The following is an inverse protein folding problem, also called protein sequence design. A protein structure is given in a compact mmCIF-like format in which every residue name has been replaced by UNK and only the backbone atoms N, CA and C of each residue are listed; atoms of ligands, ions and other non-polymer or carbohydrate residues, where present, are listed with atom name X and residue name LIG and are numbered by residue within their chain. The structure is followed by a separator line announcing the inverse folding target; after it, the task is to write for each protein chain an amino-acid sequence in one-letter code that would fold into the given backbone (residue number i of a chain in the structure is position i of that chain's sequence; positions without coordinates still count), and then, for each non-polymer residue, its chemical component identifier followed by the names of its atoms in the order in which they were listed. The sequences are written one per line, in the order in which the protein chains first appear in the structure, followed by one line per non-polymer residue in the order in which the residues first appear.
data_IF_090976031884
#
_entry.id   IF_090976031884
#
_cell.length_a   1.000
_cell.length_b   1.000
_cell.length_c   1.000
_cell.angle_alpha   90.00
_cell.angle_beta   90.00
_cell.angle_gamma   90.00
#
_symmetry.space_group_name_H-M   'P 1'
#
loop_
_entity.id
_entity.type
_entity.pdbx_description
1 polymer ?
#
# COMPACT_ATOMS: atom_id res chain seq x y z
N UNK A 1 17.81 20.61 -9.79
CA UNK A 1 18.81 19.27 -8.97
C UNK A 1 20.19 20.05 -8.25
N UNK A 2 19.40 19.22 -6.71
CA UNK A 2 20.78 19.52 -5.68
C UNK A 2 21.78 18.75 -5.95
N UNK A 3 22.47 19.85 -6.38
CA UNK A 3 24.37 19.80 -5.38
C UNK A 3 24.68 19.45 -4.73
N UNK A 4 25.59 17.92 -4.65
CA UNK A 4 25.75 17.18 -3.48
C UNK A 4 26.40 17.89 -2.62
N UNK A 5 27.02 18.16 -1.41
CA UNK A 5 28.04 18.99 -1.25
C UNK A 5 29.63 18.81 -1.28
N UNK A 6 30.51 19.11 -2.09
CA UNK A 6 31.69 18.36 -2.33
C UNK A 6 32.77 17.49 -1.55
N UNK A 7 32.49 17.80 -0.12
CA UNK A 7 33.07 17.12 0.90
C UNK A 7 32.24 15.71 0.85
N UNK A 8 31.44 15.60 0.61
CA UNK A 8 30.33 13.99 0.54
C UNK A 8 31.60 13.42 -0.74
N UNK A 9 31.73 11.46 0.17
CA UNK A 9 32.43 11.01 -0.44
C UNK A 9 31.26 9.86 -0.99
N UNK A 10 30.59 10.13 -2.20
CA UNK A 10 29.40 9.66 -2.88
C UNK A 10 30.21 8.87 -4.14
N UNK A 11 30.07 7.76 -4.01
CA UNK A 11 30.31 6.95 -5.11
C UNK A 11 30.24 7.65 -6.93
N UNK A 12 31.35 7.88 -7.41
CA UNK A 12 31.22 8.14 -8.89
C UNK A 12 29.94 8.09 -9.37
N UNK A 13 29.72 7.02 -9.76
CA UNK A 13 28.53 5.86 -10.80
C UNK A 13 27.16 6.10 -10.08
N UNK A 14 27.23 7.22 -8.93
CA UNK A 14 25.66 7.75 -8.41
C UNK A 14 25.97 9.16 -8.18
N UNK A 15 26.83 9.85 -9.18
CA UNK A 15 26.92 11.19 -9.20
C UNK A 15 25.91 11.58 -10.26
N UNK A 16 25.47 13.15 -10.39
CA UNK A 16 24.34 13.78 -11.18
C UNK A 16 23.18 13.27 -11.18
N UNK A 17 23.01 12.00 -10.18
CA UNK A 17 21.51 10.93 -10.92
C UNK A 17 20.93 11.97 -9.44
N UNK A 18 19.42 11.84 -9.93
CA UNK A 18 18.37 12.64 -8.95
C UNK A 18 17.62 10.79 -8.02
N UNK A 19 16.85 11.67 -6.63
CA UNK A 19 15.96 10.20 -6.02
C UNK A 19 14.78 10.06 -6.91
N UNK A 20 14.34 8.62 -6.95
CA UNK A 20 13.41 8.15 -8.24
C UNK A 20 11.98 8.69 -7.17
N UNK A 21 11.40 8.70 -7.61
CA UNK A 21 9.60 9.00 -7.33
C UNK A 21 8.82 9.75 -8.04
N UNK A 22 8.07 9.13 -8.16
CA UNK A 22 7.26 10.00 -8.97
C UNK A 22 6.74 11.58 -7.94
N UNK A 23 6.52 12.44 -8.70
CA UNK A 23 6.25 14.00 -7.69
C UNK A 23 4.57 13.46 -7.18
N UNK A 24 4.92 13.75 -5.88
CA UNK A 24 3.48 13.30 -4.46
C UNK A 24 2.96 14.79 -4.61
N UNK A 25 2.16 14.94 -5.68
CA UNK A 25 1.22 16.56 -6.39
C UNK A 25 0.03 16.12 -5.77
N UNK A 26 -0.74 17.18 -5.02
CA UNK A 26 -1.82 17.20 -3.98
C UNK A 26 -2.66 17.77 -5.28
N UNK A 27 -3.33 16.94 -6.20
CA UNK A 27 -4.33 16.90 -7.36
C UNK A 27 -5.18 15.86 -6.80
N UNK A 28 -6.53 16.42 -7.42
CA UNK A 28 -7.82 15.53 -7.12
C UNK A 28 -7.60 13.83 -7.81
N UNK A 29 -7.15 13.97 -8.75
CA UNK A 29 -6.86 12.97 -9.44
C UNK A 29 -5.93 12.34 -9.86
N UNK A 30 -5.00 11.37 -9.17
CA UNK A 30 -3.58 10.48 -8.93
C UNK A 30 -4.21 9.12 -9.50
N UNK A 31 -3.60 9.20 -10.85
CA UNK A 31 -3.75 8.04 -11.76
C UNK A 31 -2.07 7.64 -11.98
N UNK A 32 -0.99 7.84 -11.65
CA UNK A 32 0.83 7.84 -12.07
C UNK A 32 1.08 6.84 -11.25
N UNK A 33 0.61 5.87 -10.25
CA UNK A 33 1.05 4.60 -9.18
C UNK A 33 1.03 3.47 -9.57
N UNK A 34 -0.58 3.11 -10.49
CA UNK A 34 -0.89 1.86 -10.50
C UNK A 34 -1.21 1.77 -9.28
N UNK A 35 -2.04 2.11 -8.41
CA UNK A 35 -2.63 2.01 -7.14
C UNK A 35 -4.00 1.37 -7.55
N UNK A 36 -4.34 0.29 -5.98
CA UNK A 36 -5.69 0.03 -6.38
C UNK A 36 -6.57 1.59 -5.81
N UNK A 37 -7.45 2.19 -6.34
CA UNK A 37 -8.45 3.33 -6.21
C UNK A 37 -9.21 2.70 -4.58
N UNK A 38 -9.54 1.63 -4.81
CA UNK A 38 -10.48 1.02 -3.17
C UNK A 38 -9.92 0.84 -2.63
N UNK A 39 -10.51 1.58 -1.16
CA UNK A 39 -10.11 1.10 0.12
C UNK A 39 -10.01 0.12 0.75
N UNK A 40 -9.62 -0.48 1.62
CA UNK A 40 -9.74 -2.09 2.18
C UNK A 40 -11.25 -2.17 2.83
N UNK A 41 -11.76 -2.68 3.16
CA UNK A 41 -12.95 -3.36 3.69
C UNK A 41 -12.67 -2.95 5.29
N UNK A 42 -13.88 -2.87 5.45
CA UNK A 42 -13.60 -2.52 7.18
C UNK A 42 -13.68 -3.93 8.32
N UNK A 43 -14.54 -5.32 7.73
CA UNK A 43 -13.62 -6.43 8.12
C UNK A 43 -12.39 -7.02 8.10
N UNK A 44 -11.53 -6.36 6.75
CA UNK A 44 -10.03 -6.75 6.84
C UNK A 44 -9.48 -5.44 7.77
N UNK A 45 -10.11 -4.19 7.72
CA UNK A 45 -9.26 -3.53 8.84
C UNK A 45 -9.16 -3.27 9.71
N UNK A 46 -10.67 -4.17 10.48
CA UNK A 46 -11.07 -4.76 11.95
C UNK A 46 -9.76 -6.09 12.17
N UNK A 47 -9.29 -7.06 11.22
CA UNK A 47 -8.37 -7.84 11.28
C UNK A 47 -7.39 -7.67 11.24
N UNK A 48 -6.76 -7.00 10.59
CA UNK A 48 -4.96 -6.30 10.58
C UNK A 48 -4.90 -5.61 11.94
N UNK A 49 -5.68 -4.91 12.60
CA UNK A 49 -6.00 -4.16 13.79
C UNK A 49 -6.32 -4.90 14.83
N UNK A 50 -7.08 -6.48 15.16
CA UNK A 50 -6.65 -7.56 15.93
C UNK A 50 -5.71 -8.24 15.67
N UNK A 51 -4.91 -8.60 14.64
CA UNK A 51 -3.67 -9.28 14.49
C UNK A 51 -2.71 -8.15 15.13
N UNK A 52 -2.62 -7.21 14.53
CA UNK A 52 -1.42 -6.37 15.51
C UNK A 52 -2.06 -6.30 17.15
N UNK A 53 -3.17 -5.80 17.04
CA UNK A 53 -3.10 -5.62 18.73
C UNK A 53 -2.81 -6.97 19.59
N UNK A 54 -3.20 -8.42 19.07
CA UNK A 54 -2.60 -9.85 19.24
C UNK A 54 -0.76 -9.88 19.59
N UNK A 55 -0.32 -8.99 18.57
CA UNK A 55 1.10 -9.51 18.92
C UNK A 55 1.47 -8.07 19.74
N UNK A 56 1.03 -6.61 20.33
CA UNK A 56 1.91 -5.84 20.33
C UNK A 56 2.73 -5.66 21.78
N UNK A 57 1.64 -6.71 22.81
CA UNK A 57 2.71 -6.60 23.81
C UNK A 57 4.29 -7.56 23.45
N UNK A 58 4.66 -8.14 22.34
CA UNK A 58 6.04 -8.61 22.11
C UNK A 58 6.76 -7.92 21.08
N UNK A 59 6.28 -6.55 20.42
CA UNK A 59 6.97 -6.09 19.96
C UNK A 59 8.31 -5.16 20.53
N UNK A 60 8.88 -5.52 21.67
CA UNK A 60 10.05 -5.52 22.28
C UNK A 60 10.79 -6.74 21.73
N UNK A 61 10.85 -7.45 21.10
CA UNK A 61 11.40 -9.20 20.68
C UNK A 61 11.57 -8.83 19.47
N UNK A 62 12.45 -9.52 18.62
CA UNK A 62 13.12 -9.78 17.44
C UNK A 62 11.42 -10.58 16.91
N UNK A 63 10.97 -10.29 15.24
CA UNK A 63 10.09 -11.09 15.08
C UNK A 63 11.19 -12.36 14.49
N UNK A 64 9.91 -13.47 14.14
CA UNK A 64 10.24 -14.51 13.16
C UNK A 64 10.93 -14.10 11.85
N UNK A 65 11.90 -14.41 12.48
CA UNK A 65 13.12 -14.01 10.93
C UNK A 65 12.92 -14.67 9.72
N UNK A 66 12.57 -16.01 9.84
CA UNK A 66 12.42 -17.08 8.90
C UNK A 66 11.12 -16.89 8.44
N UNK A 67 9.94 -15.95 8.49
CA UNK A 67 8.71 -15.54 8.13
C UNK A 67 8.08 -17.18 7.95
N UNK A 68 7.88 -17.71 8.45
CA UNK A 68 7.78 -18.99 8.32
C UNK A 68 6.04 -18.94 7.93
N UNK A 69 5.32 -18.35 8.89
CA UNK A 69 4.11 -18.72 8.56
C UNK A 69 3.41 -17.77 7.55
N UNK A 70 3.84 -16.59 7.01
CA UNK A 70 3.31 -15.34 6.33
C UNK A 70 3.66 -16.38 5.00
N UNK A 71 4.64 -16.88 4.70
CA UNK A 71 5.69 -17.76 3.85
C UNK A 71 4.73 -19.10 3.06
N UNK A 72 4.19 -19.53 4.42
CA UNK A 72 3.06 -20.78 4.47
C UNK A 72 2.11 -20.17 3.98
N UNK A 73 1.07 -19.18 4.43
CA UNK A 73 0.03 -18.24 3.54
C UNK A 73 0.36 -18.12 2.18
N UNK A 74 1.05 -17.28 1.71
CA UNK A 74 1.63 -16.99 0.78
C UNK A 74 2.06 -18.39 -0.42
N UNK A 75 2.82 -19.31 0.08
CA UNK A 75 2.44 -20.56 -0.61
C UNK A 75 1.24 -20.90 -1.38
N UNK A 76 0.25 -21.33 -0.39
CA UNK A 76 -0.95 -21.44 -0.13
C UNK A 76 -1.92 -20.79 -1.17
N UNK A 77 -2.15 -18.94 -1.20
CA UNK A 77 -2.31 -18.21 -2.11
C UNK A 77 -1.93 -18.65 -3.26
N UNK A 78 -0.53 -18.31 -3.76
CA UNK A 78 -0.23 -18.72 -5.12
C UNK A 78 -0.83 -20.25 -6.05
N UNK A 79 -0.62 -21.36 -4.52
CA UNK A 79 -0.96 -22.28 -5.25
C UNK A 79 -2.85 -22.55 -5.61
N UNK A 80 -3.84 -22.16 -5.09
CA UNK A 80 -4.92 -21.61 -5.24
C UNK A 80 -4.88 -20.80 -6.47
N UNK A 81 -4.44 -20.16 -6.86
CA UNK A 81 -4.39 -18.93 -8.04
C UNK A 81 -4.00 -19.75 -9.42
N UNK A 82 -2.85 -20.37 -9.21
CA UNK A 82 -1.77 -20.66 -10.03
C UNK A 82 -2.39 -22.15 -10.55
N UNK A 83 -3.08 -23.14 -9.70
CA UNK A 83 -3.46 -24.51 -9.54
C UNK A 83 -2.09 -25.30 -9.55
N UNK A 84 -1.27 -24.96 -8.98
CA UNK A 84 0.25 -25.39 -8.85
C UNK A 84 0.48 -25.62 -7.31
N UNK A 85 0.68 -26.97 -6.94
CA UNK A 85 1.16 -26.66 -5.39
C UNK A 85 2.31 -26.17 -5.20
N UNK A 86 2.53 -25.30 -4.06
CA UNK A 86 4.25 -24.60 -3.33
C UNK A 86 3.98 -24.57 -2.20
N UNK A 87 4.99 -25.11 -1.36
CA UNK A 87 5.40 -25.48 -0.28
C UNK A 87 5.62 -23.68 0.48
N UNK A 88 5.78 -23.24 1.64
CA UNK A 88 6.87 -22.55 2.28
C UNK A 88 8.50 -22.36 2.23
N UNK A 89 9.21 -23.79 1.82
CA UNK A 89 10.17 -23.44 1.11
C UNK A 89 10.48 -22.67 -0.32
N UNK A 90 9.41 -22.94 -0.97
CA UNK A 90 9.47 -22.55 -2.34
C UNK A 90 9.11 -21.63 -2.57
N UNK A 91 8.96 -20.14 -1.17
CA UNK A 91 8.69 -19.11 -1.45
C UNK A 91 9.51 -17.92 -0.52
N UNK A 92 9.41 -16.67 -0.54
CA UNK A 92 10.26 -16.05 0.33
C UNK A 92 9.70 -14.45 0.22
N UNK A 93 9.91 -13.83 1.33
CA UNK A 93 9.11 -12.55 1.25
C UNK A 93 10.17 -11.66 2.08
N UNK A 94 9.96 -10.31 1.51
CA UNK A 94 10.42 -8.59 1.81
C UNK A 94 9.61 -8.01 1.43
N UNK A 95 10.30 -6.95 1.73
CA UNK A 95 9.19 -5.61 2.04
C UNK A 95 9.14 -5.10 0.52
N UNK A 96 8.19 -5.21 0.17
CA UNK A 96 7.86 -5.35 -1.52
C UNK A 96 8.88 -5.72 -2.33
N UNK A 97 8.42 -5.49 -3.58
CA UNK A 97 9.03 -6.60 -4.74
C UNK A 97 10.63 -5.94 -4.75
N UNK A 98 10.69 -4.63 -5.19
CA UNK A 98 12.19 -4.05 -4.94
C UNK A 98 13.22 -4.47 -4.44
N UNK A 99 12.26 -4.96 -2.91
CA UNK A 99 13.74 -6.14 -1.69
C UNK A 99 13.85 -7.19 -2.55
N UNK A 100 12.97 -7.86 -3.01
CA UNK A 100 12.99 -9.03 -3.41
C UNK A 100 14.11 -8.86 -4.43
N UNK A 101 13.70 -7.99 -5.35
CA UNK A 101 14.90 -7.85 -6.83
C UNK A 101 16.18 -7.48 -6.56
N UNK A 102 16.10 -6.24 -5.66
CA UNK A 102 17.51 -6.63 -4.08
C UNK A 102 18.35 -7.35 -4.20
N UNK A 103 17.48 -8.31 -3.44
CA UNK A 103 18.40 -9.48 -2.67
C UNK A 103 18.84 -10.75 -4.26
N UNK A 104 17.93 -10.31 -5.12
CA UNK A 104 18.47 -11.53 -6.68
C UNK A 104 19.24 -10.67 -6.94
N UNK A 105 19.39 -9.57 -7.05
CA UNK A 105 20.55 -8.99 -7.89
C UNK A 105 22.09 -9.16 -6.72
N UNK A 106 21.92 -9.10 -5.46
CA UNK A 106 23.00 -8.99 -4.28
C UNK A 106 23.33 -10.67 -4.46
N UNK A 107 22.33 -11.90 -4.96
CA UNK A 107 23.11 -13.05 -4.50
C UNK A 107 23.00 -13.54 -6.21
N UNK A 108 22.67 -13.00 -7.35
CA UNK A 108 23.08 -13.95 -9.06
C UNK A 108 23.83 -12.77 -9.36
N UNK A 109 23.21 -11.38 -9.04
CA UNK A 109 24.10 -9.97 -9.89
C UNK A 109 25.19 -9.50 -9.45
N UNK A 110 25.50 -8.43 -9.32
CA UNK A 110 27.05 -7.54 -8.87
C UNK A 110 27.95 -7.11 -9.48
N UNK A 111 28.90 -6.63 -9.07
CA UNK A 111 29.87 -6.58 -9.99
C UNK A 111 30.91 -7.55 -11.02
N UNK A 112 30.55 -7.82 -12.33
CA UNK A 112 30.88 -8.28 -12.94
C UNK A 112 30.11 -9.39 -13.75
N UNK A 113 28.64 -9.11 -13.44
CA UNK A 113 27.55 -9.49 -13.63
C UNK A 113 26.81 -8.55 -14.51
N UNK A 114 26.23 -9.14 -15.97
CA UNK A 114 24.98 -8.39 -16.64
C UNK A 114 23.55 -9.15 -16.36
N UNK A 115 22.70 -7.98 -16.78
CA UNK A 115 21.48 -8.04 -16.72
C UNK A 115 21.06 -8.12 -18.06
N UNK A 116 19.78 -8.23 -18.50
CA UNK A 116 19.43 -8.22 -19.77
C UNK A 116 17.50 -7.82 -19.20
N UNK A 117 17.02 -7.09 -19.48
CA UNK A 117 16.04 -7.05 -19.56
C UNK A 117 14.96 -6.14 -20.93
N UNK A 118 13.74 -6.74 -21.73
CA UNK A 118 13.30 -5.89 -22.40
C UNK A 118 12.48 -4.81 -22.62
N UNK A 119 13.19 -3.90 -22.84
CA UNK A 119 12.66 -2.22 -22.79
C UNK A 119 11.48 -1.86 -24.16
N UNK A 120 10.71 -1.29 -24.23
CA UNK A 120 9.94 -0.36 -22.51
C UNK A 120 9.80 -1.38 -21.43
N UNK A 121 9.98 -1.24 -20.38
CA UNK A 121 9.85 -1.74 -19.42
C UNK A 121 9.56 -1.31 -17.90
N UNK A 122 9.83 -2.09 -16.54
CA UNK A 122 9.87 -1.64 -15.08
C UNK A 122 11.26 -0.82 -14.98
N UNK A 123 10.62 0.54 -14.96
CA UNK A 123 11.71 1.50 -14.45
C UNK A 123 13.03 0.99 -13.29
N UNK A 124 12.26 0.22 -12.59
CA UNK A 124 13.34 -0.04 -11.17
C UNK A 124 14.12 -1.16 -11.08
N UNK A 125 13.76 -2.12 -12.06
CA UNK A 125 15.19 -2.92 -12.61
C UNK A 125 16.44 -2.09 -13.02
N UNK A 126 16.31 -1.41 -13.94
CA UNK A 126 17.65 -0.97 -14.05
C UNK A 126 18.54 -0.29 -12.66
N UNK A 127 17.74 0.63 -12.32
CA UNK A 127 17.99 0.73 -10.95
C UNK A 127 18.40 0.12 -9.78
N UNK A 128 17.52 -0.40 -9.52
CA UNK A 128 17.86 -1.59 -8.76
C UNK A 128 19.67 -2.37 -8.80
N UNK A 129 19.70 -2.81 -10.59
CA UNK A 129 20.84 -3.14 -10.78
C UNK A 129 22.18 -2.27 -10.85
N UNK A 130 22.39 -0.94 -11.32
CA UNK A 130 22.68 -0.08 -11.15
C UNK A 130 23.30 -0.21 -9.18
N UNK A 131 22.47 0.05 -8.34
CA UNK A 131 22.69 0.59 -6.98
C UNK A 131 23.58 -0.66 -6.28
N UNK A 132 23.31 -2.01 -7.08
CA UNK A 132 23.96 -3.72 -6.47
C UNK A 132 25.02 -4.14 -7.33
N UNK A 133 25.30 -2.68 -8.23
CA UNK A 133 26.64 -2.87 -9.06
C UNK A 133 26.59 -4.24 -10.58
N UNK A 134 25.44 -4.62 -11.18
CA UNK A 134 25.18 -5.11 -11.88
C UNK A 134 25.31 -4.44 -13.02
N UNK A 135 25.83 -4.71 -14.20
CA UNK A 135 25.71 -4.00 -15.66
C UNK A 135 24.04 -4.20 -16.14
N UNK A 136 23.32 -3.41 -16.35
CA UNK A 136 22.52 -3.85 -17.33
C UNK A 136 22.24 -3.22 -18.64
N UNK A 137 21.71 -4.45 -19.89
CA UNK A 137 21.43 -4.38 -20.79
C UNK A 137 19.82 -3.94 -21.39
N UNK A 138 19.79 -2.94 -21.87
CA UNK A 138 18.46 -2.60 -22.66
C UNK A 138 18.51 -3.63 -23.63
N UNK A 139 17.20 -4.51 -23.51
CA UNK A 139 17.42 -5.30 -24.92
C UNK A 139 15.85 -4.51 -25.56
N UNK A 140 15.50 -5.06 -26.35
CA UNK A 140 14.29 -4.34 -27.27
C UNK A 140 13.09 -5.36 -27.69
N UNK A 141 12.10 -4.66 -27.40
CA UNK A 141 10.68 -5.63 -27.38
C UNK A 141 10.26 -5.34 -29.20
N UNK A 142 9.05 -5.67 -29.71
CA UNK A 142 9.37 -5.44 -31.08
C UNK A 142 7.85 -4.05 -31.05
N UNK A 143 7.80 -3.33 -32.25
CA UNK A 143 7.39 -2.12 -32.49
C UNK A 143 6.21 -1.85 -31.84
N UNK A 144 5.22 -3.06 -31.40
CA UNK A 144 3.89 -2.83 -30.97
C UNK A 144 4.36 -3.18 -29.58
N UNK A 145 5.29 -3.46 -28.87
CA UNK A 145 5.89 -3.54 -27.73
C UNK A 145 5.50 -4.89 -27.09
N UNK A 146 5.28 -6.08 -28.03
CA UNK A 146 5.19 -7.67 -28.12
C UNK A 146 6.44 -7.67 -27.61
N UNK A 147 6.83 -9.08 -27.45
CA UNK A 147 8.11 -10.15 -27.37
C UNK A 147 7.50 -11.12 -28.05
N UNK A 148 8.64 -11.82 -29.27
CA UNK A 148 8.66 -12.88 -29.59
C UNK A 148 9.65 -13.55 -28.81
N UNK A 149 9.72 -14.82 -28.73
CA UNK A 149 10.73 -15.73 -28.33
C UNK A 149 11.81 -15.63 -29.30
N UNK A 150 11.73 -15.84 -30.90
CA UNK A 150 12.52 -15.41 -31.55
C UNK A 150 13.66 -14.35 -31.38
N UNK A 151 13.06 -12.92 -30.97
CA UNK A 151 13.92 -12.17 -30.79
C UNK A 151 14.57 -11.92 -29.43
N UNK A 152 13.81 -12.45 -28.38
CA UNK A 152 14.01 -12.35 -27.21
C UNK A 152 15.67 -13.65 -27.33
N UNK A 153 15.66 -14.02 -27.97
CA UNK A 153 16.49 -15.49 -27.54
C UNK A 153 17.81 -15.18 -28.48
N UNK A 154 17.37 -14.47 -29.58
CA UNK A 154 18.65 -13.76 -30.36
C UNK A 154 19.52 -13.29 -29.02
N UNK A 155 18.24 -11.88 -29.08
CA UNK A 155 19.46 -10.91 -27.40
C UNK A 155 19.93 -11.95 -26.46
N UNK A 156 19.21 -12.76 -25.82
CA UNK A 156 20.01 -13.74 -24.75
C UNK A 156 21.27 -14.51 -25.27
N UNK A 157 21.08 -14.76 -26.73
CA UNK A 157 22.85 -15.11 -27.32
C UNK A 157 23.41 -14.24 -27.46
N UNK A 158 23.14 -13.55 -27.72
CA UNK A 158 24.08 -11.93 -28.29
C UNK A 158 24.76 -11.34 -27.26
N UNK A 159 24.11 -10.96 -26.12
CA UNK A 159 24.32 -10.71 -24.51
C UNK A 159 25.07 -11.63 -23.77
N UNK A 160 24.42 -12.92 -23.81
CA UNK A 160 25.40 -13.81 -22.71
C UNK A 160 24.95 -13.42 -21.35
N UNK A 161 23.68 -12.91 -20.67
CA UNK A 161 23.58 -12.12 -19.40
C UNK A 161 23.40 -13.50 -18.36
N UNK A 162 23.75 -13.16 -17.18
CA UNK A 162 23.67 -14.17 -15.79
C UNK A 162 22.21 -13.75 -15.30
N UNK A 163 21.59 -12.58 -15.86
CA UNK A 163 20.02 -12.65 -15.14
C UNK A 163 19.19 -11.75 -16.75
N UNK A 164 18.06 -12.43 -16.51
CA UNK A 164 17.04 -12.08 -17.63
C UNK A 164 15.81 -11.42 -16.91
N UNK A 165 15.27 -10.51 -17.27
CA UNK A 165 14.06 -10.32 -16.86
C UNK A 165 13.07 -9.66 -17.67
N UNK A 166 11.93 -10.46 -17.32
CA UNK A 166 11.05 -10.19 -18.20
C UNK A 166 9.41 -9.50 -17.31
N UNK A 167 8.69 -8.56 -17.78
CA UNK A 167 7.75 -8.31 -16.94
C UNK A 167 6.65 -8.87 -17.61
N UNK A 168 5.37 -9.24 -16.92
CA UNK A 168 4.30 -10.03 -17.59
C UNK A 168 3.04 -10.27 -16.27
N UNK A 169 1.97 -8.99 -16.39
CA UNK A 169 2.04 -8.48 -17.39
C UNK A 169 3.01 -7.07 -17.40
N UNK A 170 3.42 -6.44 -18.62
CA UNK A 170 4.37 -5.68 -18.56
C UNK A 170 4.30 -4.09 -17.90
N UNK A 171 4.82 -3.09 -17.21
CA UNK A 171 4.77 -1.76 -17.22
C UNK A 171 5.49 -1.25 -17.82
N UNK A 172 5.59 -0.16 -18.75
CA UNK A 172 4.29 0.29 -18.90
C UNK A 172 3.17 0.05 -19.66
N UNK A 173 3.10 -0.86 -20.29
CA UNK A 173 2.89 -1.54 -21.83
C UNK A 173 1.17 -1.89 -21.80
N UNK A 174 1.36 -2.57 -20.46
CA UNK A 174 0.30 -3.73 -19.95
C UNK A 174 0.15 -4.99 -20.91
N UNK A 175 1.32 -5.50 -21.59
CA UNK A 175 0.88 -6.43 -22.13
C UNK A 175 1.66 -7.51 -21.71
N UNK A 176 0.72 -8.87 -21.97
CA UNK A 176 1.47 -10.08 -21.53
C UNK A 176 1.97 -10.43 -22.04
N UNK A 177 3.20 -11.58 -21.53
CA UNK A 177 4.19 -12.33 -22.67
C UNK A 177 3.79 -13.57 -22.48
N UNK A 178 3.33 -14.34 -24.02
CA UNK A 178 2.94 -15.78 -23.74
C UNK A 178 3.71 -16.56 -23.07
N UNK A 179 3.29 -17.81 -22.38
CA UNK A 179 3.89 -18.68 -21.83
C UNK A 179 4.74 -19.39 -22.61
N UNK A 180 4.82 -19.65 -24.12
CA UNK A 180 5.75 -20.15 -25.26
C UNK A 180 6.50 -19.30 -25.04
N UNK A 181 6.73 -18.10 -25.34
CA UNK A 181 8.21 -16.83 -25.04
C UNK A 181 8.51 -17.40 -23.99
N UNK A 182 7.80 -17.16 -22.74
CA UNK A 182 8.60 -17.45 -22.00
C UNK A 182 9.32 -18.54 -21.40
N UNK A 183 9.05 -19.61 -22.15
CA UNK A 183 9.29 -21.23 -22.32
C UNK A 183 10.44 -21.12 -22.95
N UNK A 184 10.55 -20.54 -24.15
CA UNK A 184 11.72 -20.03 -25.05
C UNK A 184 12.67 -19.24 -24.27
N UNK A 185 12.91 -18.11 -23.56
CA UNK A 185 13.52 -17.63 -22.95
C UNK A 185 14.24 -18.52 -21.76
N UNK A 186 13.33 -18.83 -21.00
CA UNK A 186 13.70 -20.27 -19.82
C UNK A 186 14.87 -20.88 -20.23
N UNK A 187 14.70 -21.54 -21.57
CA UNK A 187 15.33 -22.70 -22.48
C UNK A 187 16.72 -21.64 -22.45
N UNK A 188 16.42 -20.68 -23.42
CA UNK A 188 17.62 -19.98 -24.07
C UNK A 188 18.62 -19.77 -22.58
N UNK A 189 18.04 -19.12 -21.92
CA UNK A 189 18.48 -18.41 -20.57
C UNK A 189 19.55 -19.52 -19.75
N UNK A 190 18.98 -21.00 -20.00
CA UNK A 190 19.33 -22.23 -19.11
C UNK A 190 20.53 -22.67 -20.04
N UNK A 191 20.67 -22.73 -21.36
CA UNK A 191 21.78 -23.13 -22.10
C UNK A 191 23.37 -22.42 -21.51
N UNK A 192 22.96 -21.12 -21.36
CA UNK A 192 23.97 -20.05 -20.89
C UNK A 192 24.26 -20.05 -18.90
N UNK A 193 23.61 -20.92 -18.81
CA UNK A 193 23.84 -21.14 -17.26
C UNK A 193 23.33 -19.60 -16.35
N UNK A 194 22.12 -18.79 -17.13
CA UNK A 194 21.51 -17.81 -16.91
C UNK A 194 20.32 -18.05 -15.74
N UNK A 195 19.99 -16.98 -15.07
CA UNK A 195 18.67 -16.94 -14.30
C UNK A 195 17.92 -16.15 -14.68
N UNK A 196 16.41 -16.32 -15.04
CA UNK A 196 15.30 -15.91 -15.28
C UNK A 196 14.20 -15.28 -14.54
N UNK A 197 13.92 -13.61 -14.11
CA UNK A 197 13.31 -12.99 -13.60
C UNK A 197 12.10 -12.77 -13.87
N UNK A 198 10.60 -13.58 -13.49
CA UNK A 198 9.64 -13.04 -14.05
C UNK A 198 8.87 -12.26 -13.31
N UNK A 199 8.32 -11.05 -13.52
CA UNK A 199 8.10 -10.27 -12.81
C UNK A 199 6.46 -10.06 -12.91
N UNK A 200 5.36 -10.74 -12.64
CA UNK A 200 4.23 -10.99 -11.84
C UNK A 200 3.27 -9.71 -11.25
N UNK A 201 4.32 -8.80 -11.42
CA UNK A 201 3.27 -7.84 -10.25
C UNK A 201 2.05 -7.05 -10.51
N UNK A 202 1.64 -7.37 -11.74
CA UNK A 202 0.20 -7.27 -12.57
C UNK A 202 -0.74 -8.39 -12.29
N UNK A 203 -0.32 -9.94 -12.39
CA UNK A 203 -1.02 -11.33 -12.68
C UNK A 203 -2.39 -11.14 -12.02
N UNK A 204 -2.42 -10.39 -10.61
CA UNK A 204 -3.99 -10.61 -10.23
C UNK A 204 -5.03 -9.44 -11.48
N UNK A 205 -4.40 -9.00 -12.61
CA UNK A 205 -5.06 -7.85 -13.31
C UNK A 205 -4.77 -8.53 -14.37
N UNK A 206 -4.37 -9.69 -14.96
CA UNK A 206 -4.08 -10.46 -16.15
C UNK A 206 -5.76 -10.49 -16.88
N UNK A 207 -5.84 -10.35 -18.31
CA UNK A 207 -6.77 -11.08 -19.11
C UNK A 207 -7.24 -12.40 -18.39
N UNK A 208 -8.37 -12.52 -18.49
CA UNK A 208 -8.93 -13.72 -18.34
C UNK A 208 -8.43 -14.86 -19.20
N UNK A 209 -7.80 -15.92 -19.22
CA UNK A 209 -7.14 -16.96 -19.90
C UNK A 209 -5.58 -17.14 -19.65
N UNK A 210 -5.14 -15.92 -19.04
CA UNK A 210 -3.99 -15.61 -18.98
C UNK A 210 -3.10 -16.04 -18.22
N UNK A 211 -2.64 -17.41 -18.47
CA UNK A 211 -1.83 -18.33 -16.88
C UNK A 211 -0.66 -17.76 -16.86
N UNK A 212 -0.46 -17.73 -15.54
CA UNK A 212 0.97 -17.86 -14.66
C UNK A 212 2.19 -18.34 -15.01
N UNK A 213 3.39 -17.80 -14.78
CA UNK A 213 4.58 -18.15 -14.92
C UNK A 213 5.27 -19.34 -14.00
N UNK A 214 4.09 -19.10 -12.72
CA UNK A 214 4.00 -20.09 -11.42
C UNK A 214 4.31 -22.03 -12.33
N UNK A 215 3.29 -22.08 -13.39
CA UNK A 215 2.79 -23.20 -14.01
C UNK A 215 4.35 -23.73 -14.68
N UNK A 216 5.69 -23.27 -14.81
CA UNK A 216 6.43 -23.41 -15.43
C UNK A 216 7.84 -23.73 -14.61
N UNK A 217 7.42 -23.38 -13.20
CA UNK A 217 8.53 -23.20 -12.29
C UNK A 217 8.68 -25.09 -11.86
N UNK A 218 7.96 -26.09 -12.34
CA UNK A 218 8.37 -27.56 -11.99
C UNK A 218 9.05 -27.76 -12.95
N UNK A 219 9.17 -27.06 -14.28
CA UNK A 219 10.03 -27.54 -15.23
C UNK A 219 11.51 -26.62 -15.45
N UNK A 220 11.30 -25.41 -15.14
CA UNK A 220 12.46 -24.43 -15.64
C UNK A 220 12.92 -24.33 -14.07
N UNK A 221 14.03 -24.78 -13.32
CA UNK A 221 14.81 -24.36 -12.31
C UNK A 221 15.91 -23.46 -12.27
N UNK A 222 15.69 -22.91 -13.60
CA UNK A 222 16.43 -21.48 -13.39
C UNK A 222 15.30 -20.36 -13.64
N UNK A 223 14.01 -20.38 -13.21
CA UNK A 223 13.09 -19.19 -13.04
C UNK A 223 12.86 -19.18 -12.01
N UNK A 224 12.84 -17.94 -11.51
CA UNK A 224 12.00 -16.97 -10.85
C UNK A 224 10.91 -16.40 -10.88
N UNK A 225 9.42 -16.21 -9.93
CA UNK A 225 8.63 -15.42 -10.33
C UNK A 225 8.37 -14.94 -8.92
N UNK A 226 8.41 -13.23 -9.43
CA UNK A 226 8.00 -11.97 -8.62
C UNK A 226 6.22 -11.71 -8.14
N UNK A 227 6.19 -11.50 -7.20
CA UNK A 227 4.74 -10.83 -7.13
C UNK A 227 4.31 -9.95 -6.11
N UNK A 228 3.27 -9.49 -6.05
CA UNK A 228 3.53 -8.12 -4.84
C UNK A 228 2.03 -7.80 -4.41
N UNK A 229 1.85 -7.65 -3.13
CA UNK A 229 0.53 -7.24 -2.76
C UNK A 229 -0.28 -6.03 -2.86
N UNK A 230 0.77 -4.59 -3.47
CA UNK A 230 0.95 -3.27 -3.47
C UNK A 230 -0.20 -3.10 -4.67
N UNK A 231 -1.07 -3.56 -5.31
CA UNK A 231 -2.13 -3.75 -6.31
C UNK A 231 -3.16 -4.39 -6.21
N UNK A 232 -3.19 -5.47 -5.87
CA UNK A 232 -5.32 -5.83 -6.37
C UNK A 232 -5.70 -6.13 -4.70
N UNK A 233 -5.12 -5.84 -3.28
CA UNK A 233 -6.01 -6.32 -2.73
C UNK A 233 -6.61 -5.13 -1.55
N UNK A 234 -7.80 -4.82 -2.29
CA UNK A 234 -8.65 -3.68 -1.64
C UNK A 234 -9.65 -4.17 -2.12
N UNK A 235 -11.11 -4.33 -1.95
CA UNK A 235 -12.81 -4.92 -1.96
C UNK A 235 -13.51 -4.91 -0.81
N UNK A 236 -14.17 -3.50 -0.83
CA UNK A 236 -15.05 -3.63 0.09
C UNK A 236 -16.46 -3.41 0.40
N UNK A 237 -17.18 -2.60 -1.04
CA UNK A 237 -18.41 -2.42 -1.70
C UNK A 237 -19.36 -1.69 -0.86
N UNK A 238 -18.87 -0.61 -0.07
CA UNK A 238 -19.56 0.19 0.60
C UNK A 238 -19.65 1.71 -0.52
N UNK A 239 -20.65 2.93 -0.27
CA UNK A 239 -20.94 3.92 -0.59
C UNK A 239 -21.02 5.14 0.73
N UNK A 240 -21.12 6.62 -0.38
CA UNK A 240 -21.00 7.84 1.08
C UNK A 240 -22.92 7.50 1.38
N UNK A 241 -23.43 7.03 0.86
CA UNK A 241 -24.75 6.97 1.29
C UNK A 241 -24.87 6.23 2.50
N UNK A 242 -24.02 5.34 3.15
CA UNK A 242 -24.28 4.49 4.17
C UNK A 242 -23.36 5.44 4.92
N UNK A 243 -23.09 6.55 4.90
CA UNK A 243 -22.55 7.07 6.31
C UNK A 243 -23.44 8.06 7.07
N UNK A 244 -23.41 8.13 8.59
CA UNK A 244 -24.29 8.97 9.40
C UNK A 244 -23.29 10.13 10.20
N UNK A 245 -22.04 9.66 10.20
CA UNK A 245 -21.11 11.22 11.22
C UNK A 245 -19.88 11.10 10.55
N UNK A 246 -19.27 12.15 10.39
CA UNK A 246 -18.00 12.36 9.73
C UNK A 246 -17.09 13.02 10.82
N UNK A 247 -16.30 12.30 10.41
CA UNK A 247 -14.80 13.24 11.38
C UNK A 247 -13.93 13.43 10.96
N UNK A 248 -13.78 14.79 9.69
CA UNK A 248 -13.36 14.95 8.78
C UNK A 248 -11.74 16.04 9.85
N UNK A 249 -10.57 16.02 9.25
CA UNK A 249 -9.57 16.98 9.47
C UNK A 249 -9.93 18.39 9.60
N UNK A 250 -10.09 19.38 10.47
CA UNK A 250 -10.37 20.32 10.28
C UNK A 250 -9.05 21.12 10.30
N UNK A 251 -7.93 21.25 10.51
CA UNK A 251 -6.54 22.31 10.46
C UNK A 251 -7.18 23.43 9.69
N UNK A 252 -8.08 23.41 8.50
CA UNK A 252 -8.78 25.02 8.38
C UNK A 252 -9.74 25.21 8.17
N UNK A 253 -11.03 25.77 8.28
CA UNK A 253 -12.18 25.68 7.69
C UNK A 253 -12.51 25.21 6.23
N UNK A 254 -11.54 25.58 5.20
CA UNK A 254 -11.75 25.43 3.94
C UNK A 254 -11.74 23.76 3.59
N UNK A 255 -10.63 22.83 4.21
CA UNK A 255 -10.29 21.63 4.16
C UNK A 255 -11.63 20.69 4.03
N UNK A 256 -12.43 21.31 5.23
CA UNK A 256 -13.71 20.02 5.53
C UNK A 256 -14.36 20.80 4.54
N UNK A 257 -15.11 21.66 3.65
CA UNK A 257 -15.72 21.32 2.93
C UNK A 257 -15.51 20.52 1.57
N UNK A 258 -13.87 20.80 1.32
CA UNK A 258 -13.39 20.20 0.07
C UNK A 258 -13.02 18.67 0.61
N UNK A 259 -12.74 18.20 1.57
CA UNK A 259 -12.61 16.67 1.93
C UNK A 259 -14.19 16.29 1.96
N UNK A 260 -15.61 16.76 2.51
CA UNK A 260 -17.09 16.45 2.28
C UNK A 260 -17.23 16.07 0.82
N UNK A 261 -16.52 17.35 -0.16
CA UNK A 261 -16.83 17.08 -1.52
C UNK A 261 -16.10 15.67 -2.24
N UNK A 262 -15.08 15.31 -1.63
CA UNK A 262 -14.35 13.89 -2.15
C UNK A 262 -14.26 13.33 -1.49
N UNK A 263 -15.02 13.05 -0.86
CA UNK A 263 -15.74 11.89 -0.26
C UNK A 263 -17.22 11.72 -0.53
N UNK A 264 -17.80 12.42 -1.39
CA UNK A 264 -18.68 11.88 -2.28
C UNK A 264 -20.00 12.50 -0.99
N UNK A 265 -20.06 13.10 -0.54
CA UNK A 265 -21.27 13.57 0.33
C UNK A 265 -22.18 14.62 0.02
N UNK A 266 -21.25 15.44 -1.18
CA UNK A 266 -21.75 16.44 -2.14
C UNK A 266 -21.30 16.68 -3.12
N UNK A 267 -21.64 16.98 -4.50
CA UNK A 267 -20.85 17.31 -5.53
C UNK A 267 -19.87 17.90 -4.90
N UNK A 268 -18.89 18.43 -6.37
CA UNK A 268 -17.74 19.06 -6.37
C UNK A 268 -18.47 20.54 -6.23
N UNK A 269 -17.87 21.76 -5.46
CA UNK A 269 -18.43 23.21 -5.39
C UNK A 269 -19.71 23.23 -4.47
N UNK A 270 -19.83 22.57 -4.32
CA UNK A 270 -21.34 22.53 -3.51
C UNK A 270 -20.99 22.58 -1.84
N UNK A 271 -20.00 22.04 -1.36
CA UNK A 271 -19.44 21.71 -0.29
C UNK A 271 -19.28 22.80 0.97
N UNK A 272 -19.32 24.11 0.49
CA UNK A 272 -20.21 25.53 1.22
C UNK A 272 -21.55 25.16 1.30
N UNK A 273 -22.05 24.94 0.24
CA UNK A 273 -23.80 24.55 0.74
C UNK A 273 -24.06 23.48 1.58
N UNK A 274 -23.24 22.23 1.32
CA UNK A 274 -23.68 21.67 2.25
C UNK A 274 -23.25 21.38 3.62
N UNK A 275 -22.36 22.27 4.32
CA UNK A 275 -21.97 22.57 5.37
C UNK A 275 -23.10 23.58 5.94
N UNK A 276 -23.27 24.49 4.95
CA UNK A 276 -24.24 25.37 5.47
C UNK A 276 -25.39 24.90 5.83
N UNK A 277 -25.91 24.14 4.81
CA UNK A 277 -27.37 23.76 5.59
C UNK A 277 -27.53 23.10 6.87
N UNK A 278 -26.72 23.31 7.45
CA UNK A 278 -26.58 22.39 8.63
C UNK A 278 -26.25 20.70 9.02
N UNK A 279 -26.59 19.97 7.89
CA UNK A 279 -26.25 18.58 7.80
C UNK A 279 -24.68 18.18 8.73
N UNK A 280 -23.79 19.44 8.81
CA UNK A 280 -22.38 18.70 9.79
C UNK A 280 -23.05 19.17 11.16
N UNK A 281 -23.67 19.82 11.60
CA UNK A 281 -23.76 20.13 12.59
C UNK A 281 -24.42 19.30 13.60
N UNK A 282 -23.97 19.52 14.65
CA UNK A 282 -24.44 18.57 16.39
C UNK A 282 -26.19 18.26 16.13
N UNK A 283 -26.73 17.08 15.61
CA UNK A 283 -27.86 17.06 15.41
C UNK A 283 -28.37 17.00 14.08
N UNK A 284 -27.31 17.38 13.56
CA UNK A 284 -28.11 17.24 11.87
C UNK A 284 -27.88 15.94 11.43
N UNK A 285 -28.52 15.90 10.22
CA UNK A 285 -28.21 14.43 9.38
C UNK A 285 -26.92 13.92 9.25
N UNK A 286 -25.94 14.69 9.00
CA UNK A 286 -24.25 13.67 9.21
C UNK A 286 -23.56 14.51 10.08
N UNK A 287 -23.36 14.82 11.58
CA UNK A 287 -22.85 15.10 11.65
C UNK A 287 -21.44 15.16 11.90
N UNK A 288 -20.87 16.70 11.78
CA UNK A 288 -18.79 16.70 11.84
C UNK A 288 -18.43 16.91 12.77
N UNK A 289 -17.29 16.44 13.46
CA UNK A 289 -16.21 16.42 14.17
C UNK A 289 -16.73 17.17 15.86
N UNK A 290 -17.58 16.03 16.36
CA UNK A 290 -18.49 15.77 17.54
C UNK A 290 -17.54 16.39 18.43
N UNK A 291 -16.11 16.31 18.52
CA UNK A 291 -15.59 16.60 20.17
C UNK A 291 -15.05 18.21 19.72
N UNK A 292 -15.08 18.85 18.60
CA UNK A 292 -14.73 20.54 18.29
C UNK A 292 -13.59 20.15 17.53
N UNK A 293 -13.16 19.02 17.16
CA UNK A 293 -11.57 19.11 16.23
C UNK A 293 -10.63 19.25 16.65
N UNK A 294 -9.68 19.76 15.76
CA UNK A 294 -8.21 20.34 15.89
C UNK A 294 -8.17 21.28 16.80
N UNK A 295 -9.40 22.11 16.71
CA UNK A 295 -8.80 23.98 16.92
C UNK A 295 -9.40 23.90 18.66
N UNK A 296 -10.02 22.70 19.44
CA UNK A 296 -10.80 22.66 20.46
C UNK A 296 -8.94 21.73 21.47
N UNK A 297 -8.52 20.74 20.68
CA UNK A 297 -7.62 19.99 21.63
C UNK A 297 -6.21 20.00 21.23
N UNK A 298 -5.77 21.09 20.50
CA UNK A 298 -4.47 21.28 20.69
C UNK A 298 -3.42 20.31 19.69
N UNK A 299 -2.55 20.67 18.84
CA UNK A 299 -1.63 19.84 18.11
C UNK A 299 -0.80 19.13 18.24
N UNK A 300 -1.37 17.94 19.13
CA UNK A 300 -0.38 16.76 19.88
C UNK A 300 -1.03 15.35 19.24
N UNK A 301 -0.26 15.48 17.37
CA UNK A 301 0.08 14.49 16.97
C UNK A 301 -1.06 13.03 17.71
N UNK A 302 -2.19 13.25 17.23
CA UNK A 302 -2.97 12.08 17.81
C UNK A 302 -2.90 11.26 19.45
N UNK A 303 -2.11 11.78 20.00
CA UNK A 303 -2.32 10.75 21.60
C UNK A 303 -3.18 11.18 22.13
N UNK A 304 -3.37 12.56 22.22
CA UNK A 304 -5.02 12.99 23.60
C UNK A 304 -6.05 12.43 22.68
N UNK A 305 -6.57 11.74 21.70
CA UNK A 305 -7.40 11.54 20.98
C UNK A 305 -7.63 10.31 21.39
N UNK A 306 -6.34 9.36 21.70
CA UNK A 306 -6.34 7.92 21.85
C UNK A 306 -6.72 7.52 23.55
N UNK A 307 -6.03 9.30 24.44
CA UNK A 307 -6.99 8.93 25.77
C UNK A 307 -8.25 9.09 25.72
N UNK A 308 -9.28 10.12 25.41
CA UNK A 308 -10.52 10.55 25.18
C UNK A 308 -11.04 9.62 24.77
N UNK A 309 -10.48 9.00 23.61
CA UNK A 309 -11.42 7.15 23.55
C UNK A 309 -11.77 6.65 24.51
N UNK A 310 -10.23 6.31 24.84
CA UNK A 310 -10.55 5.18 26.22
C UNK A 310 -11.10 5.97 27.32
N UNK A 311 -11.39 7.18 27.82
CA UNK A 311 -11.91 7.31 28.24
C UNK A 311 -13.65 7.50 28.56
N UNK A 312 -13.63 7.91 27.17
CA UNK A 312 -15.72 7.89 26.79
C UNK A 312 -15.73 6.55 26.88
N UNK A 313 -15.43 5.34 26.52
CA UNK A 313 -15.40 3.85 26.78
C UNK A 313 -15.54 3.26 28.01
N UNK A 314 -14.80 4.24 28.88
CA UNK A 314 -14.71 3.50 30.73
C UNK A 314 -15.91 4.33 31.01
N UNK A 315 -16.55 5.57 30.49
CA UNK A 315 -17.51 6.31 30.97
C UNK A 315 -17.05 7.26 32.59
N UNK A 316 -15.17 7.49 32.29
CA UNK A 316 -14.89 8.08 33.06
C UNK A 316 -14.45 9.46 33.10
N UNK A 317 -15.40 10.07 31.98
CA UNK A 317 -15.68 11.51 31.42
C UNK A 317 -16.42 12.61 32.58
N UNK A 318 -16.45 12.77 33.35
CA UNK A 318 -16.47 14.06 34.61
C UNK A 318 -15.95 15.10 34.87
N UNK A 319 -14.93 15.63 33.95
CA UNK A 319 -14.58 17.04 34.05
C UNK A 319 -14.96 18.43 33.43
N UNK A 320 -16.14 17.95 32.35
CA UNK A 320 -17.28 19.02 32.12
C UNK A 320 -18.34 18.88 32.85
N UNK A 321 -18.90 17.91 33.61
CA UNK A 321 -19.97 17.23 34.34
C UNK A 321 -20.67 18.51 35.38
N UNK A 322 -21.36 18.80 35.28
CA UNK A 322 -22.46 19.71 36.69
C UNK A 322 -22.15 18.78 37.89
N UNK A 323 -21.94 19.54 38.89
CA UNK A 323 -22.05 18.94 40.75
C UNK A 323 -23.23 18.79 40.71
N UNK A 324 -23.86 17.63 41.39
CA UNK A 324 -24.89 17.10 41.39
C UNK A 324 -24.82 17.70 43.02
N UNK A 325 -25.82 17.55 43.60
CA UNK A 325 -26.35 17.63 44.86
C UNK A 325 -25.64 17.28 46.22
N UNK A 326 -24.88 15.77 45.90
CA UNK A 326 -24.24 14.62 46.67
C UNK A 326 -22.49 15.47 46.62
N UNK A 327 -22.09 16.48 46.04
CA UNK A 327 -21.38 16.91 46.32
C UNK A 327 -20.11 16.02 45.17
N UNK A 328 -20.56 15.50 44.07
CA UNK A 328 -20.27 14.90 42.61
C UNK A 328 -20.63 14.83 41.53
N UNK A 329 -19.54 14.68 40.49
CA UNK A 329 -20.01 15.00 39.27
C UNK A 329 -20.75 14.53 38.22
N UNK A 330 -21.59 14.86 37.90
CA UNK A 330 -22.99 14.02 37.41
C UNK A 330 -23.17 13.76 35.36
N UNK A 331 -22.90 12.58 34.77
CA UNK A 331 -23.07 12.82 33.71
C UNK A 331 -24.27 13.01 33.55
N UNK A 332 -25.08 14.33 33.37
CA UNK A 332 -26.34 14.84 32.35
C UNK A 332 -26.90 14.41 31.15
N UNK A 333 -25.67 14.46 30.26
CA UNK A 333 -25.91 13.71 28.88
C UNK A 333 -26.64 15.08 28.58
N UNK A 334 -26.35 16.34 28.86
CA UNK A 334 -26.95 17.85 27.97
C UNK A 334 -25.04 18.01 27.33
N UNK A 335 -25.46 18.05 26.03
CA UNK A 335 -23.95 18.33 25.29
C UNK A 335 -23.86 20.02 25.02
N UNK A 336 -24.50 21.28 25.63
CA UNK A 336 -24.67 22.21 25.84
C UNK A 336 -23.28 22.70 25.85
N UNK A 337 -22.81 23.90 25.41
CA UNK A 337 -21.34 24.61 26.29
C UNK A 337 -21.47 25.04 27.69
N UNK A 338 -20.44 24.11 28.14
CA UNK A 338 -20.32 23.84 30.15
C UNK A 338 -20.70 22.48 30.33
N UNK A 339 -21.58 21.99 29.49
CA UNK A 339 -22.06 20.75 29.97
C UNK A 339 -21.10 19.18 29.96
N UNK A 340 -22.03 18.36 29.98
CA UNK A 340 -21.53 16.80 29.74
C UNK A 340 -21.07 16.53 28.34
N UNK A 341 -19.97 16.02 28.29
CA UNK A 341 -19.20 15.29 27.43
C UNK A 341 -19.16 13.98 27.35
N UNK A 342 -19.41 13.00 28.45
CA UNK A 342 -19.49 11.75 28.36
C UNK A 342 -20.38 11.17 27.31
N UNK A 343 -20.21 10.55 26.52
CA UNK A 343 -21.23 10.03 25.28
C UNK A 343 -22.24 9.16 26.15
N UNK A 344 -23.55 8.97 25.90
CA UNK A 344 -24.38 8.08 27.16
C UNK A 344 -24.22 6.85 25.87
N UNK A 345 -23.79 5.75 27.10
CA UNK A 345 -24.83 4.23 26.51
C UNK A 345 -23.36 3.86 25.69
N UNK A 346 -22.43 4.57 25.40
CA UNK A 346 -20.99 4.21 24.55
C UNK A 346 -20.91 2.91 24.91
N UNK A 347 -20.45 1.81 23.33
CA UNK A 347 -19.74 0.66 23.70
C UNK A 347 -18.73 0.13 23.37
N UNK A 348 -18.37 1.38 21.93
CA UNK A 348 -17.17 1.16 20.75
C UNK A 348 -16.31 2.34 20.73
N UNK A 349 -15.17 2.47 20.67
CA UNK A 349 -14.11 3.27 20.04
C UNK A 349 -12.70 2.75 19.63
N UNK A 350 -12.84 3.86 18.29
CA UNK A 350 -11.77 3.26 17.43
C UNK A 350 -10.51 4.28 17.19
N UNK A 351 -9.03 3.91 17.29
CA UNK A 351 -8.16 4.63 17.05
C UNK A 351 -7.74 4.46 15.39
N UNK A 352 -7.29 5.70 15.27
CA UNK A 352 -7.19 5.28 13.84
C UNK A 352 -6.02 6.04 13.40
N UNK A 353 -4.54 5.53 12.98
CA UNK A 353 -3.37 5.48 12.81
C UNK A 353 -2.80 6.66 11.43
N UNK A 354 -1.76 7.76 11.50
CA UNK A 354 -1.64 8.33 10.17
C UNK A 354 -1.89 7.64 9.19
N UNK A 355 -2.11 8.11 7.98
CA UNK A 355 -2.26 7.56 6.62
C UNK A 355 -2.25 9.09 5.73
N UNK A 356 -1.97 9.56 4.95
CA UNK A 356 -2.38 10.11 3.69
C UNK A 356 -2.96 9.75 2.30
N UNK A 357 -4.30 10.66 2.27
CA UNK A 357 -4.50 12.16 2.76
C UNK A 357 -5.58 11.63 4.05
N UNK A 358 -5.24 12.12 5.42
CA UNK A 358 -6.52 12.60 5.94
C UNK A 358 -7.46 11.56 6.70
N UNK A 359 -7.30 10.93 6.66
CA UNK A 359 -8.76 9.60 7.41
C UNK A 359 -8.59 10.31 9.03
N UNK A 360 -9.49 10.69 9.45
CA UNK A 360 -9.94 10.47 10.73
C UNK A 360 -9.21 9.69 11.93
N UNK A 361 -8.21 10.33 13.04
CA UNK A 361 -7.82 9.73 14.00
C UNK A 361 -8.28 9.27 15.40
N UNK A 362 -9.68 9.24 15.43
CA UNK A 362 -10.05 8.20 16.13
C UNK A 362 -12.20 8.38 16.08
N UNK A 363 -12.90 7.35 16.56
CA UNK A 363 -14.23 7.45 16.17
C UNK A 363 -14.83 6.68 17.17
N UNK A 364 -15.97 7.44 18.45
CA UNK A 364 -16.92 6.78 19.15
C UNK A 364 -18.35 6.29 18.61
N UNK A 365 -18.36 5.23 19.20
CA UNK A 365 -20.24 4.72 18.38
C UNK A 365 -20.36 3.91 19.70
N UNK A 366 -21.63 3.71 19.40
CA UNK A 366 -23.12 4.10 20.22
C UNK A 366 -23.90 2.40 19.17
N UNK A 367 -23.61 1.05 19.76
CA UNK A 367 -25.00 0.52 19.41
C UNK A 367 -26.90 0.88 19.51
N UNK A 368 -27.09 1.64 18.70
CA UNK A 368 -28.85 1.69 18.75
C UNK A 368 -29.77 0.13 18.48
#
# INVERSE_FOLDING_TARGET
MSEWPKWLPIRDDLRGLSAYGAPQLDVINRLNTNENPYSLSDELVADITESVRAIAKDLNRYPDRDAIALRAALAAYVSRSSGVEFTSVRTWAANGSNEIIQQIFQAFGGRGHTALGFTPSYSMHPLIARTTGTNWIDGQRDPDFTLSGESAVAQIKDVQPQLVFITSPNNPTGTAVSLDTQRAILEAAREIGALVVIDEAYAEFARTGTRSALTLLNEFPNALVTRTMSKAFAMAGVTPADIDVAEVYDCFTYIVMCQLEDLGFCKKGEGGDYVSSGITRLGGRRPNNTSGGHLCEGYTHGMNMVIENVRQLRHDIDDSCPMGPDGKRQHTYDYREGGCRQVKDIEVTANLGWASPGTTSGMVMRRG
#
